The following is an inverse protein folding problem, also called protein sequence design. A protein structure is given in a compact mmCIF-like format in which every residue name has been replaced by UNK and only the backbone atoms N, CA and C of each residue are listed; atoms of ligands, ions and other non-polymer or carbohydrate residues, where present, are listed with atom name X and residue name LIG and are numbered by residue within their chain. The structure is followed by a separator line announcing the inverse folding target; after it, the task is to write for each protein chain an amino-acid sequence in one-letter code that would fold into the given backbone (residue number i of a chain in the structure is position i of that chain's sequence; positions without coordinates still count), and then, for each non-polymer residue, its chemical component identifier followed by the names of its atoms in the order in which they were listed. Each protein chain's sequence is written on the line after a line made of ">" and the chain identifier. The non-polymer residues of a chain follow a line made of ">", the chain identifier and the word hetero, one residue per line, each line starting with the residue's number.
data_IF_998230411227
#
_entry.id   IF_998230411227
#
_cell.length_a   1.000
_cell.length_b   1.000
_cell.length_c   1.000
_cell.angle_alpha   90.00
_cell.angle_beta   90.00
_cell.angle_gamma   90.00
#
_symmetry.space_group_name_H-M   'P 1'
#
loop_
_entity.id
_entity.type
_entity.pdbx_description
1 polymer ?
#
# COMPACT_ATOMS: atom_id res chain seq x y z
N UNK A 1 -33.13 -29.14 33.88
CA UNK A 1 -31.83 -29.20 33.35
C UNK A 1 -31.43 -29.22 32.38
N UNK A 2 -32.49 -29.89 30.85
CA UNK A 2 -32.52 -29.89 29.56
C UNK A 2 -32.24 -28.31 29.19
N UNK A 3 -32.93 -27.29 29.48
CA UNK A 3 -32.64 -25.86 28.86
C UNK A 3 -31.19 -25.45 28.29
N UNK A 4 -30.23 -26.13 29.55
CA UNK A 4 -28.97 -25.40 29.91
C UNK A 4 -28.10 -26.35 29.01
N UNK A 5 -28.53 -27.53 28.62
CA UNK A 5 -27.90 -28.86 27.25
C UNK A 5 -28.36 -28.27 26.21
N UNK A 6 -29.45 -27.80 26.15
CA UNK A 6 -29.78 -26.76 24.59
C UNK A 6 -28.72 -25.79 24.19
N UNK A 7 -28.42 -25.17 25.19
CA UNK A 7 -28.34 -23.45 25.31
C UNK A 7 -26.24 -24.11 24.92
N UNK A 8 -25.71 -25.29 25.91
CA UNK A 8 -24.44 -25.92 25.34
C UNK A 8 -24.38 -26.29 23.86
N UNK A 9 -25.00 -27.10 23.45
CA UNK A 9 -24.87 -27.78 22.33
C UNK A 9 -25.23 -26.89 20.60
N UNK A 10 -25.86 -25.59 21.29
CA UNK A 10 -25.62 -24.52 20.48
C UNK A 10 -24.80 -23.83 20.31
N UNK A 11 -23.66 -23.60 21.56
CA UNK A 11 -22.59 -22.95 21.83
C UNK A 11 -21.35 -24.17 21.58
N UNK A 12 -21.36 -25.26 21.76
CA UNK A 12 -20.17 -26.11 21.32
C UNK A 12 -19.85 -25.81 20.12
N UNK A 13 -18.64 -25.10 20.06
CA UNK A 13 -17.98 -25.37 19.38
C UNK A 13 -17.43 -26.44 18.19
N UNK A 14 -18.34 -26.51 17.29
CA UNK A 14 -18.12 -27.61 16.41
C UNK A 14 -16.74 -27.90 16.11
N UNK A 15 -16.33 -29.10 15.62
CA UNK A 15 -14.62 -29.09 15.09
C UNK A 15 -15.29 -28.76 13.77
N UNK A 16 -15.97 -28.53 12.86
CA UNK A 16 -16.44 -28.31 11.55
C UNK A 16 -16.38 -26.44 11.67
N UNK A 17 -16.49 -26.13 12.82
CA UNK A 17 -16.85 -24.65 12.88
C UNK A 17 -15.06 -24.13 13.04
N UNK A 18 -14.85 -24.69 14.17
CA UNK A 18 -13.18 -24.42 14.38
C UNK A 18 -12.31 -24.47 13.25
N UNK A 19 -12.50 -25.81 12.35
CA UNK A 19 -11.59 -25.75 11.09
C UNK A 19 -12.22 -25.12 9.99
N UNK A 20 -13.51 -24.16 9.79
CA UNK A 20 -13.66 -23.30 9.50
C UNK A 20 -13.22 -21.77 9.58
N UNK A 21 -13.11 -21.30 11.15
CA UNK A 21 -12.46 -20.36 11.42
C UNK A 21 -10.52 -20.17 11.33
N UNK A 22 -10.40 -21.46 11.76
CA UNK A 22 -8.77 -21.32 11.50
C UNK A 22 -8.41 -20.99 9.80
N UNK A 23 -9.13 -21.95 8.91
CA UNK A 23 -9.36 -21.67 7.79
C UNK A 23 -9.57 -20.03 6.82
N UNK A 24 -10.43 -19.12 8.13
CA UNK A 24 -10.55 -17.64 7.86
C UNK A 24 -9.53 -17.28 8.21
N UNK A 25 -9.10 -17.39 9.13
CA UNK A 25 -7.58 -16.78 10.24
C UNK A 25 -6.41 -17.13 9.28
N UNK A 26 -6.21 -18.41 8.38
CA UNK A 26 -4.95 -18.38 7.79
C UNK A 26 -4.97 -17.82 6.65
N UNK A 27 -6.17 -17.65 5.85
CA UNK A 27 -6.74 -17.02 4.89
C UNK A 27 -6.36 -15.23 5.32
N UNK A 28 -6.89 -14.84 6.16
CA UNK A 28 -6.47 -13.48 6.34
C UNK A 28 -4.89 -13.05 6.75
N UNK A 29 -4.33 -13.84 7.40
CA UNK A 29 -3.01 -13.98 7.81
C UNK A 29 -1.83 -14.13 6.39
N UNK A 30 -2.34 -14.81 5.48
CA UNK A 30 -2.08 -15.06 3.92
C UNK A 30 -1.61 -13.94 3.07
N UNK A 31 -2.81 -13.20 3.36
CA UNK A 31 -3.23 -11.85 2.31
C UNK A 31 -1.98 -10.54 3.11
N UNK A 32 -2.81 -10.70 4.76
CA UNK A 32 -1.32 -9.71 5.28
C UNK A 32 -0.25 -9.66 4.55
N UNK A 33 0.26 -11.22 4.91
CA UNK A 33 1.62 -11.60 4.20
C UNK A 33 2.28 -11.10 3.08
N UNK A 34 1.29 -11.30 2.31
CA UNK A 34 1.44 -11.22 0.38
C UNK A 34 1.60 -9.54 0.09
N UNK A 35 0.61 -8.82 1.24
CA UNK A 35 0.67 -7.35 1.52
C UNK A 35 2.15 -6.54 1.55
N UNK A 36 2.44 -7.26 2.41
CA UNK A 36 3.98 -6.90 3.84
C UNK A 36 4.98 -7.38 2.59
N UNK A 37 4.53 -8.58 1.63
CA UNK A 37 5.91 -8.64 0.81
C UNK A 37 5.59 -8.14 -0.11
N UNK A 38 4.63 -7.42 -1.02
CA UNK A 38 4.58 -6.55 -1.90
C UNK A 38 5.40 -5.06 -1.70
N UNK A 39 5.16 -4.68 -0.16
CA UNK A 39 5.46 -3.30 0.86
C UNK A 39 6.94 -3.32 0.55
N UNK A 40 7.65 -4.84 1.11
CA UNK A 40 9.13 -4.91 1.33
C UNK A 40 9.68 -4.76 -0.60
N UNK A 41 8.89 -5.70 -1.42
CA UNK A 41 9.94 -5.66 -2.76
C UNK A 41 9.68 -4.03 -3.16
N UNK A 42 8.29 -3.15 -2.80
CA UNK A 42 8.73 -1.49 -3.77
C UNK A 42 9.58 -0.80 -2.48
N UNK A 43 9.73 -1.43 -1.40
CA UNK A 43 10.76 -0.79 -0.54
C UNK A 43 12.76 -1.12 -0.87
N UNK A 44 12.62 -2.32 -1.56
CA UNK A 44 13.92 -3.02 -2.04
C UNK A 44 14.35 -1.98 -2.96
N UNK A 45 13.20 -1.95 -4.14
CA UNK A 45 13.58 -0.92 -5.67
C UNK A 45 13.60 0.30 -5.60
N UNK A 46 12.91 0.54 -4.08
CA UNK A 46 13.24 2.26 -4.25
C UNK A 46 14.95 2.49 -3.52
N UNK A 47 15.33 1.33 -2.62
CA UNK A 47 16.97 1.76 -1.98
C UNK A 47 17.67 1.31 -3.75
N UNK A 48 17.12 0.47 -3.92
CA UNK A 48 18.32 0.26 -5.28
C UNK A 48 18.37 0.94 -5.87
N UNK A 49 17.26 1.84 -6.55
CA UNK A 49 17.28 3.24 -7.32
C UNK A 49 17.92 4.03 -6.67
N UNK A 50 17.57 4.49 -4.90
CA UNK A 50 18.66 5.53 -4.36
C UNK A 50 20.23 5.27 -4.49
N UNK A 51 20.49 3.83 -4.34
CA UNK A 51 21.75 3.12 -4.41
C UNK A 51 22.82 3.91 -5.71
N UNK A 52 22.05 3.81 -7.13
CA UNK A 52 22.44 3.72 -8.57
C UNK A 52 22.05 4.74 -8.61
N UNK A 53 21.57 6.11 -8.18
CA UNK A 53 21.53 7.26 -8.49
C UNK A 53 22.53 7.53 -7.46
N UNK A 54 23.28 7.29 -6.59
CA UNK A 54 24.45 7.70 -5.40
C UNK A 54 25.44 7.27 -5.93
N UNK A 55 25.85 6.06 -6.62
CA UNK A 55 26.54 5.84 -7.11
C UNK A 55 26.94 6.53 -8.97
N UNK A 56 25.90 6.55 -9.34
CA UNK A 56 26.24 7.59 -10.69
C UNK A 56 26.66 8.93 -9.63
N UNK A 57 26.02 10.20 -9.10
CA UNK A 57 26.49 11.08 -9.11
C UNK A 57 27.89 11.04 -8.29
N UNK A 58 28.55 10.11 -7.67
CA UNK A 58 30.21 9.71 -7.26
C UNK A 58 30.88 9.42 -8.42
N UNK A 59 29.92 9.18 -9.62
CA UNK A 59 31.21 8.87 -10.92
C UNK A 59 31.05 9.93 -11.99
N UNK A 60 30.05 10.62 -12.30
CA UNK A 60 29.66 11.73 -13.25
C UNK A 60 29.49 12.72 -12.60
N UNK A 61 29.38 13.05 -11.38
CA UNK A 61 28.95 14.70 -10.45
C UNK A 61 28.03 14.75 -10.64
N UNK A 62 26.87 15.44 -9.64
CA UNK A 62 25.80 15.88 -9.36
C UNK A 62 25.42 16.54 -10.46
N UNK A 63 26.13 17.33 -11.80
CA UNK A 63 25.38 18.17 -12.57
C UNK A 63 24.92 17.52 -13.99
N UNK A 64 25.79 16.38 -14.24
CA UNK A 64 25.92 15.13 -15.39
C UNK A 64 24.41 14.36 -14.94
N UNK A 65 24.48 14.40 -13.32
CA UNK A 65 23.30 13.04 -13.32
C UNK A 65 21.95 13.97 -13.44
N UNK A 66 21.94 15.35 -12.97
CA UNK A 66 20.80 16.03 -12.93
C UNK A 66 19.86 16.16 -15.07
N UNK A 67 21.09 16.33 -15.20
CA UNK A 67 21.00 16.60 -17.21
C UNK A 67 20.05 15.76 -17.25
N UNK A 68 20.77 14.18 -17.38
CA UNK A 68 20.58 12.87 -17.81
C UNK A 68 19.33 12.64 -17.01
N UNK A 69 18.46 13.40 -16.05
CA UNK A 69 17.19 12.74 -15.68
C UNK A 69 16.55 13.88 -15.93
N UNK A 70 16.64 15.31 -15.87
CA UNK A 70 15.77 15.84 -17.04
C UNK A 70 15.11 15.64 -18.43
N UNK A 71 16.46 14.56 -19.04
CA UNK A 71 16.18 14.27 -19.94
C UNK A 71 15.14 13.51 -20.44
N UNK A 72 14.99 12.10 -18.60
CA UNK A 72 14.25 11.20 -18.93
C UNK A 72 12.75 11.90 -18.46
N UNK A 73 12.61 12.95 -17.71
CA UNK A 73 11.30 13.58 -17.09
C UNK A 73 10.44 14.38 -18.23
N UNK A 74 10.82 14.30 -19.81
CA UNK A 74 10.38 14.76 -21.03
C UNK A 74 9.63 13.45 -21.52
N UNK A 75 8.44 13.47 -21.43
CA UNK A 75 7.33 14.08 -21.48
C UNK A 75 6.23 14.06 -20.10
N UNK A 76 6.40 15.46 -19.75
CA UNK A 76 4.88 15.60 -18.53
C UNK A 76 3.95 14.61 -18.27
N UNK A 77 4.00 14.19 -16.98
CA UNK A 77 2.89 13.23 -16.41
C UNK A 77 1.73 14.50 -15.94
N UNK A 78 0.96 14.61 -17.01
CA UNK A 78 -0.51 15.20 -16.06
C UNK A 78 -0.67 14.11 -14.87
N UNK A 79 -0.46 14.83 -13.62
CA UNK A 79 -1.05 13.93 -12.47
C UNK A 79 -2.37 14.61 -12.67
N UNK A 80 -3.28 13.57 -11.95
CA UNK A 80 -4.67 13.89 -12.09
C UNK A 80 -4.82 14.82 -11.29
N UNK A 81 -5.03 16.22 -12.22
CA UNK A 81 -6.10 16.95 -11.89
C UNK A 81 -6.46 17.56 -10.57
N UNK A 82 -6.02 17.73 -9.30
CA UNK A 82 -6.62 17.68 -8.28
C UNK A 82 -7.50 18.79 -8.57
N UNK A 83 -9.02 19.41 -9.24
CA UNK A 83 -9.91 20.15 -9.37
C UNK A 83 -9.87 20.44 -8.13
N UNK A 84 -9.31 21.97 -7.46
CA UNK A 84 -9.38 22.30 -6.42
C UNK A 84 -10.51 23.59 -6.48
N UNK A 85 -11.73 23.33 -6.02
CA UNK A 85 -12.28 24.71 -6.46
C UNK A 85 -11.79 25.40 -5.99
N UNK A 86 -11.94 26.48 -6.75
CA UNK A 86 -11.58 28.01 -6.51
C UNK A 86 -11.86 28.68 -5.42
N UNK A 87 -11.26 29.20 -5.10
CA UNK A 87 -11.91 29.86 -3.65
C UNK A 87 -11.95 31.43 -4.30
N UNK A 88 -11.74 31.91 -5.47
CA UNK A 88 -12.46 33.05 -5.86
C UNK A 88 -13.75 33.16 -6.13
N UNK A 89 -14.69 32.60 -6.18
CA UNK A 89 -15.78 32.07 -6.71
C UNK A 89 -16.30 32.59 -5.75
N UNK A 90 -16.39 32.80 -4.53
CA UNK A 90 -17.33 33.50 -2.95
C UNK A 90 -17.09 35.04 -2.81
N UNK A 91 -15.77 35.62 -3.48
CA UNK A 91 -15.69 37.08 -3.13
C UNK A 91 -16.25 37.53 -4.37
N UNK A 92 -18.16 37.93 -4.41
CA UNK A 92 -18.38 38.70 -5.43
C UNK A 92 -19.93 38.53 -5.36
N UNK A 93 -20.42 38.65 -3.72
CA UNK A 93 -21.39 38.93 -3.22
C UNK A 93 -21.89 39.56 -1.94
N UNK A 94 -21.08 40.83 -2.19
CA UNK A 94 -21.79 41.92 -0.74
C UNK A 94 -22.08 43.31 -1.53
#
# INVERSE_FOLDING_TARGET
>A
MGWMNRLATKYILTPEKLAENELRDTRLALYQSERQLLEAEMRVDYYRNVLSFLEAISADGVESVAESQRSKLSPQPQGPQRLTPDLNTYRGAA
#
